data_IF_938924854054
#
_entry.id   IF_938924854054
#
_cell.length_a   1.000
_cell.length_b   1.000
_cell.length_c   1.000
_cell.angle_alpha   90.00
_cell.angle_beta   90.00
_cell.angle_gamma   90.00
#
_symmetry.space_group_name_H-M   'P 1'
#
loop_
_entity.id
_entity.type
_entity.pdbx_description
1 polymer ?
#
# COMPACT_ATOMS: atom_id res chain seq x y z
N UNK A 1 -6.27 21.43 2.88
CA UNK A 1 -4.99 20.74 2.71
C UNK A 1 -5.59 20.27 0.91
N UNK A 2 -4.28 20.74 0.43
CA UNK A 2 -4.89 20.63 -1.47
C UNK A 2 -3.84 19.12 -0.92
N UNK A 3 -3.97 17.98 -1.10
CA UNK A 3 -3.65 16.68 -1.04
C UNK A 3 -3.18 16.33 -2.43
N UNK A 4 -4.01 16.91 -3.44
CA UNK A 4 -3.76 16.80 -5.12
C UNK A 4 -2.36 17.12 -5.35
N UNK A 5 -2.14 18.12 -4.70
CA UNK A 5 -0.26 18.96 -4.76
C UNK A 5 0.62 18.03 -4.31
N UNK A 6 0.25 17.44 -2.84
CA UNK A 6 0.86 16.50 -2.40
C UNK A 6 1.52 15.19 -3.55
N UNK A 7 0.56 14.44 -3.46
CA UNK A 7 0.32 13.49 -4.29
C UNK A 7 0.98 13.26 -5.65
N UNK A 8 0.42 14.74 -6.60
CA UNK A 8 1.34 15.02 -7.48
C UNK A 8 2.42 14.64 -7.36
N UNK A 9 3.14 15.87 -6.55
CA UNK A 9 5.01 15.74 -6.01
C UNK A 9 5.40 14.36 -5.60
N UNK A 10 4.47 13.53 -5.20
CA UNK A 10 4.57 11.96 -4.61
C UNK A 10 5.38 11.20 -6.11
N UNK A 11 4.01 11.69 -6.80
CA UNK A 11 4.36 10.72 -7.74
C UNK A 11 5.51 10.87 -8.62
N UNK A 12 5.87 12.33 -9.46
CA UNK A 12 6.48 12.77 -9.67
C UNK A 12 8.23 12.20 -8.84
N UNK A 13 8.34 12.17 -7.97
CA UNK A 13 9.32 11.51 -7.01
C UNK A 13 9.38 9.99 -7.17
N UNK A 14 8.54 9.77 -7.36
CA UNK A 14 8.33 8.02 -7.77
C UNK A 14 9.04 7.50 -8.87
N UNK A 15 8.67 8.44 -10.12
CA UNK A 15 9.12 8.60 -11.50
C UNK A 15 10.20 8.59 -11.71
N UNK A 16 10.68 9.63 -11.10
CA UNK A 16 12.02 10.42 -10.91
C UNK A 16 13.58 9.06 -10.20
N UNK A 17 12.66 8.40 -9.11
CA UNK A 17 13.47 7.83 -8.40
C UNK A 17 13.75 6.01 -9.43
N UNK A 18 12.47 5.38 -10.06
CA UNK A 18 12.46 5.05 -11.71
C UNK A 18 13.50 4.92 -12.39
N UNK A 19 13.54 6.36 -12.77
CA UNK A 19 14.36 7.02 -13.81
C UNK A 19 15.87 6.66 -13.41
N UNK A 20 16.62 6.57 -12.43
CA UNK A 20 17.69 6.77 -12.03
C UNK A 20 18.14 5.19 -11.80
N UNK A 21 17.16 3.83 -11.96
CA UNK A 21 17.09 3.04 -11.38
C UNK A 21 17.42 2.01 -12.10
N UNK A 22 17.32 2.10 -13.47
CA UNK A 22 16.59 0.98 -14.84
C UNK A 22 15.21 -0.25 -14.36
N UNK A 23 15.03 0.06 -12.69
CA UNK A 23 13.74 -1.10 -12.78
C UNK A 23 13.17 -0.53 -11.30
N UNK A 24 11.55 -1.02 -11.64
CA UNK A 24 10.70 -0.31 -10.24
C UNK A 24 9.38 -0.78 -11.14
N UNK A 25 8.47 -0.90 -9.97
CA UNK A 25 7.13 -1.16 -10.11
C UNK A 25 6.36 0.47 -9.82
N UNK A 26 6.23 0.68 -11.01
CA UNK A 26 5.05 2.25 -11.35
C UNK A 26 3.76 2.41 -11.07
N UNK A 27 3.17 1.10 -11.94
CA UNK A 27 1.72 1.37 -11.78
C UNK A 27 1.11 1.20 -10.64
N UNK A 28 1.54 -0.44 -10.15
CA UNK A 28 1.36 -0.90 -8.80
C UNK A 28 1.58 0.39 -7.28
N UNK A 29 2.41 1.21 -7.62
CA UNK A 29 3.14 1.89 -6.58
C UNK A 29 1.95 3.46 -7.02
N UNK A 30 1.56 3.70 -7.94
CA UNK A 30 0.59 4.81 -8.24
C UNK A 30 -0.81 4.31 -7.68
N UNK A 31 -0.84 3.28 -7.78
CA UNK A 31 -2.70 2.80 -7.74
C UNK A 31 -2.68 2.66 -6.22
N UNK A 32 -1.91 2.65 -5.31
CA UNK A 32 -2.17 2.61 -3.86
C UNK A 32 -1.35 3.55 -2.70
N UNK A 33 -1.38 4.72 -3.33
CA UNK A 33 -0.65 5.90 -3.11
C UNK A 33 -1.09 6.57 -2.01
N UNK A 34 -2.70 6.51 -1.88
CA UNK A 34 -3.43 7.90 -1.50
C UNK A 34 -3.67 6.54 -0.28
N UNK A 35 -3.80 5.55 -0.46
CA UNK A 35 -4.00 4.48 0.64
C UNK A 35 -2.62 4.51 1.65
N UNK A 36 -1.43 4.27 1.44
CA UNK A 36 -0.31 4.73 2.15
C UNK A 36 -0.28 5.70 2.38
N UNK A 37 -0.42 7.08 1.58
CA UNK A 37 0.13 8.62 2.25
C UNK A 37 -1.05 8.87 2.91
N UNK A 38 -2.08 8.27 3.17
CA UNK A 38 -3.47 8.30 4.31
C UNK A 38 -2.89 8.14 5.70
N UNK A 39 -2.57 6.20 5.31
CA UNK A 39 -2.00 5.68 6.56
C UNK A 39 -0.72 6.37 7.25
N UNK A 40 0.26 6.60 6.32
CA UNK A 40 1.94 6.99 7.26
C UNK A 40 1.43 8.90 7.55
N UNK A 41 0.73 9.41 6.99
CA UNK A 41 0.86 11.23 7.47
C UNK A 41 -0.41 11.18 8.52
N UNK A 42 -1.19 10.37 8.49
CA UNK A 42 -2.02 11.04 9.81
C UNK A 42 -2.27 10.05 10.93
N UNK A 43 -1.97 8.67 10.70
CA UNK A 43 -1.89 7.24 11.61
C UNK A 43 -0.71 6.98 12.23
N UNK A 44 0.75 6.97 11.31
CA UNK A 44 2.02 6.50 12.11
C UNK A 44 2.95 8.15 12.56
N UNK A 45 2.88 7.96 13.43
CA UNK A 45 3.51 8.77 14.24
C UNK A 45 5.22 8.11 15.02
N UNK A 46 6.12 8.50 14.30
CA UNK A 46 6.99 7.79 13.47
C UNK A 46 8.26 8.14 15.13
N UNK A 47 7.96 9.36 16.01
CA UNK A 47 8.60 9.81 17.18
C UNK A 47 8.01 9.00 18.39
N UNK A 48 7.26 8.42 18.24
CA UNK A 48 6.82 7.36 18.91
C UNK A 48 7.25 6.12 19.25
N UNK A 49 7.49 5.41 20.38
CA UNK A 49 8.00 3.81 20.45
C UNK A 49 6.84 3.36 20.19
N UNK A 50 5.77 3.48 20.83
CA UNK A 50 4.07 2.54 20.86
C UNK A 50 3.89 2.76 20.00
N UNK A 51 3.96 3.29 18.56
CA UNK A 51 3.35 3.59 17.15
C UNK A 51 2.45 2.57 16.84
N UNK A 52 1.22 3.02 15.86
CA UNK A 52 0.49 2.30 15.06
C UNK A 52 1.73 1.60 14.17
N UNK A 53 1.28 0.44 13.58
CA UNK A 53 2.38 -0.56 12.97
C UNK A 53 1.60 -0.53 11.02
N UNK A 54 2.43 -0.50 10.20
CA UNK A 54 1.76 -0.19 8.77
C UNK A 54 2.56 -1.37 8.53
N UNK A 55 2.17 -2.54 7.28
CA UNK A 55 2.61 -3.57 6.67
C UNK A 55 2.29 -3.79 5.30
N UNK A 56 2.70 -3.56 4.44
CA UNK A 56 3.12 -3.34 2.97
C UNK A 56 3.03 -4.62 2.62
N UNK A 57 2.29 -5.47 2.64
CA UNK A 57 2.23 -7.04 2.07
C UNK A 57 2.57 -7.52 0.25
N UNK A 58 1.52 -6.24 -0.52
CA UNK A 58 2.06 -5.98 -1.33
C UNK A 58 3.77 -5.42 -1.71
N UNK A 59 4.96 -6.02 -1.60
CA UNK A 59 5.59 -5.16 -1.30
C UNK A 59 6.51 -4.68 -2.53
N UNK A 60 6.21 -5.22 -3.65
CA UNK A 60 6.16 -4.59 -5.04
C UNK A 60 6.12 -3.05 -4.99
N UNK A 61 5.17 -2.65 -4.41
CA UNK A 61 4.66 -1.37 -4.41
C UNK A 61 5.82 -0.24 -3.14
N UNK A 62 6.92 -0.78 -2.92
CA UNK A 62 7.71 -0.36 -2.45
C UNK A 62 8.42 1.36 -2.89
N UNK A 63 8.00 1.41 -4.26
CA UNK A 63 8.80 2.99 -4.49
C UNK A 63 7.77 4.00 -3.71
N UNK A 64 6.68 3.47 -3.91
CA UNK A 64 5.54 4.32 -3.26
C UNK A 64 5.39 5.02 -1.79
N UNK A 65 5.73 3.59 -0.83
CA UNK A 65 6.01 3.77 0.42
C UNK A 65 7.64 4.47 0.91
N UNK A 66 8.28 4.58 -0.39
CA UNK A 66 9.53 5.36 0.12
C UNK A 66 9.72 7.03 -0.49
N UNK A 67 8.68 6.93 -1.25
CA UNK A 67 8.04 8.27 -1.68
C UNK A 67 7.50 9.40 -0.95
N UNK A 68 6.42 8.40 -0.21
CA UNK A 68 5.78 8.63 1.18
C UNK A 68 7.00 8.96 2.07
N UNK A 69 7.55 8.24 2.57
CA UNK A 69 8.77 8.79 3.45
C UNK A 69 10.03 9.80 2.64
N UNK A 70 10.12 9.97 2.13
CA UNK A 70 10.60 10.89 1.79
C UNK A 70 9.70 12.65 1.44
N UNK A 71 8.84 12.42 1.25
CA UNK A 71 7.81 13.46 1.11
C UNK A 71 7.25 13.72 2.85
N UNK A 72 7.36 12.81 3.88
CA UNK A 72 7.29 13.21 5.48
C UNK A 72 8.97 13.31 6.16
N UNK A 73 9.87 13.54 5.41
CA UNK A 73 11.19 14.01 5.81
C UNK A 73 11.65 12.48 6.60
N UNK A 74 11.13 11.23 6.56
CA UNK A 74 12.04 10.10 6.85
C UNK A 74 12.77 9.67 6.42
N UNK A 75 13.74 9.92 4.96
CA UNK A 75 14.54 9.46 4.64
C UNK A 75 15.79 10.63 4.78
N UNK A 76 17.06 10.51 3.95
CA UNK A 76 17.81 11.10 4.31
C UNK A 76 18.20 11.90 3.00
N UNK A 77 18.48 13.22 2.98
CA UNK A 77 18.81 13.96 1.51
C UNK A 77 18.81 13.40 0.10
N UNK A 78 18.37 13.24 -0.80
CA UNK A 78 18.45 12.82 -1.67
C UNK A 78 18.47 11.13 -1.61
N UNK A 79 18.44 10.73 -0.85
CA UNK A 79 18.19 8.98 -0.50
C UNK A 79 16.96 8.46 -1.83
N UNK A 80 15.82 9.15 -1.89
CA UNK A 80 14.89 8.04 -2.42
C UNK A 80 16.00 8.04 -4.36
N UNK A 81 16.99 8.88 -4.47
CA UNK A 81 17.81 8.43 -5.75
C UNK A 81 18.59 7.64 -5.70
N UNK A 82 18.52 6.44 -5.16
CA UNK A 82 19.33 5.53 -4.41
C UNK A 82 18.51 4.33 -4.82
N UNK A 83 16.74 4.26 -4.99
CA UNK A 83 16.34 3.19 -4.76
C UNK A 83 16.56 1.93 -6.25
N UNK A 84 16.63 0.52 -5.40
CA UNK A 84 17.49 -0.53 -5.72
C UNK A 84 18.89 -0.77 -6.55
N UNK A 85 19.50 1.00 -6.03
CA UNK A 85 21.02 1.01 -6.21
C UNK A 85 21.68 -0.35 -5.46
N UNK A 86 22.81 -0.74 -5.80
CA UNK A 86 23.85 -1.35 -4.61
C UNK A 86 24.30 -0.83 -3.64
N UNK A 87 24.19 -1.32 -2.58
CA UNK A 87 24.61 -0.79 -1.24
C UNK A 87 22.95 0.01 -0.32
N UNK A 88 22.17 0.44 -1.15
CA UNK A 88 21.38 1.38 -0.71
C UNK A 88 20.05 0.49 0.21
N UNK A 89 19.59 1.40 0.78
CA UNK A 89 18.65 1.19 2.21
C UNK A 89 17.25 0.60 1.41
N UNK A 90 17.16 1.37 0.18
CA UNK A 90 16.08 1.33 -0.44
C UNK A 90 15.93 0.26 -1.47
N UNK A 91 15.60 -0.84 -0.89
CA UNK A 91 15.62 -2.46 -1.93
C UNK A 91 14.68 -1.94 -2.97
N UNK A 92 14.35 -3.08 -3.78
CA UNK A 92 13.01 -3.03 -4.59
C UNK A 92 11.92 -3.75 -3.86
N UNK A 93 12.17 -4.51 -2.90
CA UNK A 93 10.69 -4.83 -1.75
C UNK A 93 11.63 -4.20 -0.55
N UNK A 94 10.45 -3.96 0.68
CA UNK A 94 10.80 -3.99 1.86
C UNK A 94 11.42 -4.47 2.78
N UNK A 95 12.84 -4.19 2.71
CA UNK A 95 13.41 -4.58 4.12
C UNK A 95 14.29 -4.25 4.82
N UNK A 96 13.39 -4.58 5.89
CA UNK A 96 13.66 -3.93 7.52
C UNK A 96 15.12 -4.32 8.21
N UNK A 97 15.56 -5.09 7.38
CA UNK A 97 17.14 -5.45 8.00
C UNK A 97 17.96 -3.99 7.41
N UNK A 98 17.67 -3.29 6.14
CA UNK A 98 18.62 -2.65 5.59
C UNK A 98 18.01 -1.10 5.67
N UNK A 99 16.32 -0.87 5.91
CA UNK A 99 15.67 0.14 6.30
C UNK A 99 15.16 0.26 7.49
N UNK A 100 15.46 0.47 9.12
CA UNK A 100 15.15 0.40 10.33
C UNK A 100 13.65 1.11 10.71
N UNK A 101 13.29 2.01 9.38
CA UNK A 101 12.08 2.68 9.73
C UNK A 101 11.15 2.19 9.56
N UNK A 102 11.31 0.56 8.31
CA UNK A 102 10.12 -0.48 8.28
C UNK A 102 9.54 -1.08 9.42
N UNK A 103 8.03 -1.58 9.64
CA UNK A 103 8.14 -2.23 10.24
C UNK A 103 8.27 -4.01 10.37
N UNK A 104 8.05 -3.87 8.60
CA UNK A 104 8.16 -5.05 8.49
C UNK A 104 9.02 -5.57 7.03
N UNK A 105 9.59 -6.18 6.50
CA UNK A 105 10.69 -6.89 5.01
C UNK A 105 9.27 -7.58 4.34
N UNK A 106 9.21 -7.32 3.34
CA UNK A 106 8.20 -8.19 1.69
C UNK A 106 8.49 -8.22 1.55
N UNK A 107 7.56 -9.02 0.23
CA UNK A 107 7.81 -9.42 -1.12
C UNK A 107 7.57 -10.98 -1.67
N UNK A 108 7.50 -11.85 -0.80
CA UNK A 108 6.54 -13.11 -1.16
C UNK A 108 5.08 -12.72 -0.58
N UNK A 109 4.14 -12.74 -1.82
CA UNK A 109 3.01 -12.19 -1.29
C UNK A 109 2.25 -13.19 -0.47
N UNK A 110 1.28 -12.80 0.03
CA UNK A 110 -0.02 -13.66 1.35
C UNK A 110 0.81 -13.69 2.54
N UNK A 111 2.02 -12.86 2.80
CA UNK A 111 2.71 -12.61 4.17
C UNK A 111 2.34 -11.55 5.09
N UNK A 112 1.85 -10.64 4.40
CA UNK A 112 1.66 -9.21 5.52
C UNK A 112 0.52 -9.72 6.40
N UNK A 113 -0.33 -10.55 6.01
CA UNK A 113 -1.99 -10.15 6.75
C UNK A 113 -1.44 -10.94 8.18
N UNK A 114 -0.53 -12.64 8.13
CA UNK A 114 -0.11 -13.13 9.21
C UNK A 114 0.67 -12.53 10.00
N UNK A 115 1.49 -11.76 9.07
CA UNK A 115 2.89 -10.89 9.95
C UNK A 115 1.61 -10.24 11.29
N UNK A 116 0.58 -9.36 10.47
CA UNK A 116 0.06 -8.54 11.02
C UNK A 116 -0.74 -8.77 12.23
N UNK A 117 -1.52 -10.06 12.30
CA UNK A 117 -2.04 -10.89 13.31
C UNK A 117 -0.82 -10.75 14.29
N UNK A 118 0.50 -11.47 14.55
CA UNK A 118 1.86 -11.35 15.39
C UNK A 118 1.95 -10.30 15.94
N UNK A 119 1.82 -9.07 15.16
CA UNK A 119 1.77 -7.74 16.13
C UNK A 119 0.85 -7.38 16.44
N UNK A 120 -0.21 -7.77 15.89
CA UNK A 120 -1.85 -7.72 16.98
C UNK A 120 -1.36 -8.47 18.22
N UNK A 121 -1.28 -9.72 18.14
CA UNK A 121 -0.68 -10.72 19.44
C UNK A 121 0.21 -10.18 20.39
N UNK A 122 1.09 -9.35 19.88
CA UNK A 122 2.47 -8.95 20.32
C UNK A 122 1.41 -7.66 20.93
N UNK A 123 0.70 -6.85 20.46
CA UNK A 123 0.16 -5.71 21.15
C UNK A 123 -0.79 -6.02 22.60
N UNK A 124 -1.29 -6.90 22.45
CA UNK A 124 -2.29 -7.70 23.11
C UNK A 124 -1.07 -7.96 24.08
N UNK A 125 -0.32 -8.81 24.41
CA UNK A 125 0.30 -9.10 25.43
C UNK A 125 1.30 -7.89 26.01
N UNK A 126 1.72 -6.88 25.73
CA UNK A 126 2.26 -5.74 25.89
C UNK A 126 1.23 -4.56 26.22
N UNK A 127 -0.13 -5.44 26.37
CA UNK A 127 -0.62 -4.34 27.03
C UNK A 127 -1.19 -2.44 26.27
N UNK A 128 -0.83 -3.03 24.77
CA UNK A 128 -0.47 -1.66 24.47
C UNK A 128 -1.57 -1.73 23.66
N UNK A 129 -2.19 -0.32 23.25
CA UNK A 129 -3.56 0.02 22.35
C UNK A 129 -2.91 0.67 21.13
N UNK A 130 -1.96 -0.09 19.98
CA UNK A 130 -1.62 0.36 18.77
C UNK A 130 -2.87 -0.88 18.09
N UNK A 131 -3.24 0.30 16.25
CA UNK A 131 -3.42 -0.42 15.41
C UNK A 131 -2.40 -0.88 14.17
N UNK A 132 -2.85 -1.70 13.54
CA UNK A 132 -2.21 -2.48 12.25
C UNK A 132 -2.69 -1.99 10.99
N UNK A 133 -1.84 -1.54 9.94
CA UNK A 133 -2.56 -1.04 8.71
C UNK A 133 -1.90 -2.10 7.72
N UNK A 134 -2.75 -2.92 7.45
CA UNK A 134 -2.24 -4.03 6.16
C UNK A 134 -2.87 -3.93 4.80
N UNK A 135 -1.43 -3.43 4.01
CA UNK A 135 -2.14 -3.31 2.49
C UNK A 135 -1.89 -4.24 1.38
N UNK A 136 -2.76 -5.18 1.09
CA UNK A 136 -2.81 -6.13 0.25
C UNK A 136 -2.75 -5.80 -1.27
N UNK A 137 -2.49 -6.43 -2.22
CA UNK A 137 -3.38 -6.23 -3.78
C UNK A 137 -4.13 -7.45 -4.11
N UNK A 138 -5.06 -7.10 -4.96
CA UNK A 138 -6.38 -7.60 -5.33
C UNK A 138 -6.07 -8.98 -6.01
N UNK A 139 -4.62 -9.59 -7.03
CA UNK A 139 -3.91 -10.17 -7.36
C UNK A 139 -3.33 -11.44 -6.03
N UNK A 140 -2.98 -10.61 -4.92
CA UNK A 140 -2.02 -10.80 -3.63
C UNK A 140 -3.65 -11.83 -2.74
N UNK A 141 -4.53 -11.46 -3.13
CA UNK A 141 -5.74 -12.59 -2.62
C UNK A 141 -5.87 -13.81 -3.35
N UNK A 142 -5.28 -14.44 -4.26
CA UNK A 142 -4.80 -15.43 -5.07
C UNK A 142 -4.25 -16.61 -3.90
N UNK A 143 -3.24 -15.98 -2.98
CA UNK A 143 -2.29 -16.55 -1.83
C UNK A 143 -3.12 -17.52 -0.83
N UNK A 144 -3.23 -18.62 -0.83
CA UNK A 144 -4.14 -19.39 0.17
C UNK A 144 -3.68 -18.84 1.34
N UNK A 145 -2.64 -18.53 1.89
CA UNK A 145 -2.08 -17.77 3.54
C UNK A 145 -3.14 -16.64 3.40
N UNK A 146 -3.70 -15.41 3.14
CA UNK A 146 -4.55 -14.63 2.95
C UNK A 146 -5.88 -15.18 3.72
N UNK A 147 -6.54 -16.72 3.20
CA UNK A 147 -7.45 -16.58 3.61
C UNK A 147 -7.63 -17.27 4.91
N UNK A 148 -6.27 -18.11 4.90
CA UNK A 148 -6.02 -18.55 6.94
C UNK A 148 -5.32 -17.49 7.54
N UNK A 149 -5.05 -16.31 7.44
CA UNK A 149 -5.24 -15.36 8.41
C UNK A 149 -6.49 -15.48 8.16
N UNK A 150 -7.39 -14.13 7.15
CA UNK A 150 -8.92 -14.07 7.39
C UNK A 150 -9.44 -14.98 8.67
N UNK A 151 -9.35 -16.64 8.16
CA UNK A 151 -10.14 -17.08 9.29
C UNK A 151 -9.52 -17.02 10.24
N UNK A 152 -8.47 -16.54 10.94
CA UNK A 152 -7.86 -16.46 12.06
C UNK A 152 -8.27 -15.33 12.38
N UNK A 153 -8.11 -14.27 11.81
CA UNK A 153 -8.46 -12.71 12.46
C UNK A 153 -10.21 -13.04 12.83
N UNK A 154 -10.83 -13.42 12.03
CA UNK A 154 -12.39 -13.33 11.61
C UNK A 154 -12.88 -14.39 13.19
N UNK A 155 -12.21 -15.77 13.77
CA UNK A 155 -12.56 -16.34 14.90
C UNK A 155 -12.17 -15.66 15.84
N UNK A 156 -11.10 -15.00 15.87
CA UNK A 156 -10.38 -14.91 17.19
C UNK A 156 -11.37 -13.02 17.29
N UNK A 157 -11.78 -12.54 16.44
CA UNK A 157 -12.32 -11.17 16.67
C UNK A 157 -11.40 -9.63 16.56
N UNK A 158 -10.38 -10.36 15.78
CA UNK A 158 -9.11 -9.23 15.96
C UNK A 158 -9.23 -8.06 15.03
N UNK A 159 -9.90 -7.11 15.69
CA UNK A 159 -10.61 -5.53 15.61
C UNK A 159 -9.32 -4.60 15.33
N UNK A 160 -7.75 -4.83 16.10
CA UNK A 160 -7.33 -3.52 16.06
C UNK A 160 -6.12 -3.57 14.15
N UNK A 161 -6.15 -4.98 13.63
CA UNK A 161 -5.87 -4.51 12.74
C UNK A 161 -6.85 -4.37 11.32
N UNK A 162 -6.44 -3.25 10.67
CA UNK A 162 -7.24 -2.23 9.26
C UNK A 162 -6.28 -2.83 7.86
N UNK A 163 -7.39 -3.61 7.45
CA UNK A 163 -6.93 -4.26 5.99
C UNK A 163 -7.39 -3.77 4.88
N UNK A 164 -6.59 -2.67 4.11
CA UNK A 164 -6.72 -2.44 2.61
C UNK A 164 -6.31 -3.54 1.96
N UNK A 165 -7.25 -3.44 0.51
CA UNK A 165 -6.75 -4.08 -0.23
C UNK A 165 -6.89 -2.68 -1.79
N UNK A 166 -6.12 -3.09 -2.30
CA UNK A 166 -5.69 -1.61 -3.60
C UNK A 166 -6.50 -2.87 -4.49
N UNK A 167 -7.60 -2.74 -5.22
CA UNK A 167 -8.17 -3.39 -5.89
C UNK A 167 -8.24 -2.54 -7.29
N UNK A 168 -7.06 -2.90 -7.96
CA UNK A 168 -6.70 -2.10 -9.24
C UNK A 168 -6.94 -3.00 -10.01
N UNK A 169 -7.47 -4.15 -10.09
CA UNK A 169 -7.97 -5.33 -10.86
C UNK A 169 -7.05 -5.95 -11.85
N UNK A 170 -5.66 -5.53 -11.26
CA UNK A 170 -4.43 -5.87 -12.31
C UNK A 170 -3.27 -6.66 -11.03
N UNK A 171 -3.06 -8.26 -12.19
CA UNK A 171 -1.57 -8.68 -10.90
C UNK A 171 -0.51 -8.21 -12.17
N UNK A 172 0.76 -9.38 -12.16
CA UNK A 172 2.00 -9.44 -12.81
C UNK A 172 1.24 -8.70 -14.36
N UNK A 173 0.71 -9.79 -15.15
CA UNK A 173 0.81 -9.13 -16.70
C UNK A 173 -0.45 -10.00 -17.40
N UNK A 174 -1.41 -10.15 -16.14
CA UNK A 174 -2.76 -10.10 -16.78
C UNK A 174 -3.47 -9.04 -15.68
N UNK A 175 -5.43 -9.47 -16.02
CA UNK A 175 -6.40 -9.00 -15.10
C UNK A 175 -6.62 -9.89 -14.54
N UNK A 176 -6.68 -10.09 -12.37
CA UNK A 176 -7.25 -10.97 -11.74
C UNK A 176 -8.25 -11.47 -12.43
N UNK A 177 -9.55 -11.14 -13.20
CA UNK A 177 -10.48 -11.90 -13.07
C UNK A 177 -9.94 -12.94 -14.26
N UNK A 178 -9.08 -12.42 -15.11
CA UNK A 178 -8.83 -14.00 -16.26
C UNK A 178 -7.83 -14.67 -15.90
N UNK A 179 -7.44 -14.34 -14.75
CA UNK A 179 -6.10 -15.43 -14.29
C UNK A 179 -7.24 -16.07 -13.02
N UNK A 180 -7.74 -15.90 -11.93
CA UNK A 180 -8.50 -16.67 -11.53
C UNK A 180 -10.05 -15.96 -11.07
N UNK A 181 -11.38 -15.65 -11.54
CA UNK A 181 -12.00 -15.09 -11.38
C UNK A 181 -12.44 -14.85 -9.81
N UNK A 182 -12.36 -13.74 -9.80
CA UNK A 182 -12.62 -14.02 -8.07
C UNK A 182 -14.41 -13.59 -7.99
N UNK A 183 -15.27 -14.35 -6.72
CA UNK A 183 -16.40 -14.73 -7.09
C UNK A 183 -16.75 -14.02 -5.97
N UNK A 184 -17.51 -12.90 -6.03
CA UNK A 184 -18.31 -12.73 -4.14
C UNK A 184 -17.22 -12.36 -3.10
N UNK A 185 -16.12 -11.15 -3.45
CA UNK A 185 -15.14 -11.08 -2.68
C UNK A 185 -16.05 -10.71 -1.02
N UNK A 186 -17.40 -9.99 -1.25
CA UNK A 186 -17.81 -9.36 -0.13
C UNK A 186 -18.04 -10.44 0.43
N UNK A 187 -18.68 -11.37 0.00
CA UNK A 187 -19.42 -12.64 0.69
C UNK A 187 -18.17 -13.22 1.60
N UNK A 188 -17.13 -13.57 0.91
CA UNK A 188 -15.95 -13.94 0.98
C UNK A 188 -15.65 -13.34 2.57
N UNK A 189 -15.28 -12.46 2.64
CA UNK A 189 -15.04 -11.83 3.79
C UNK A 189 -15.45 -11.77 4.86
N UNK A 190 -16.80 -10.94 4.68
CA UNK A 190 -17.90 -11.46 5.43
C UNK A 190 -18.25 -12.56 6.38
N UNK A 191 -18.29 -13.79 5.69
CA UNK A 191 -18.43 -15.09 6.12
C UNK A 191 -17.12 -15.50 7.37
N UNK A 192 -16.19 -14.90 7.02
CA UNK A 192 -15.03 -15.22 7.89
C UNK A 192 -15.04 -13.79 9.03
N UNK A 193 -16.21 -13.34 9.15
CA UNK A 193 -16.89 -12.17 10.57
C UNK A 193 -16.49 -10.65 9.98
N UNK A 194 -16.01 -10.67 8.96
CA UNK A 194 -15.59 -9.24 8.80
C UNK A 194 -16.74 -7.84 8.40
N UNK A 195 -16.26 -6.97 8.77
CA UNK A 195 -16.83 -5.98 8.25
C UNK A 195 -16.35 -5.86 6.64
N UNK A 196 -17.00 -5.62 5.71
CA UNK A 196 -16.55 -5.78 4.03
C UNK A 196 -16.75 -3.98 4.03
N UNK A 197 -16.13 -2.95 3.60
CA UNK A 197 -16.08 -1.87 3.10
C UNK A 197 -15.45 -1.50 1.89
N UNK A 198 -16.34 -0.92 0.71
CA UNK A 198 -15.75 -0.73 -0.31
C UNK A 198 -15.65 0.68 -0.32
N UNK A 199 -14.48 1.42 -0.98
CA UNK A 199 -14.35 3.00 -1.28
C UNK A 199 -14.00 3.21 -2.50
N UNK A 200 -13.75 4.43 -2.81
CA UNK A 200 -13.02 5.11 -4.13
C UNK A 200 -11.29 5.34 -2.97
N UNK A 201 -10.71 4.38 -4.09
CA UNK A 201 -9.17 4.47 -3.11
C UNK A 201 -8.14 5.48 -3.56
N UNK A 202 -8.72 6.42 -4.00
CA UNK A 202 -7.99 7.50 -4.41
C UNK A 202 -8.37 8.92 -3.51
N UNK A 203 -9.32 8.71 -2.76
CA UNK A 203 -9.91 9.72 -1.39
C UNK A 203 -9.57 9.67 -0.41
N UNK A 204 -8.67 10.82 -0.13
CA UNK A 204 -7.73 10.84 0.97
C UNK A 204 -9.12 11.20 2.61
N UNK A 205 -10.07 11.90 1.80
CA UNK A 205 -10.89 12.38 3.03
C UNK A 205 -12.15 10.53 2.96
N UNK A 206 -12.10 9.56 2.23
CA UNK A 206 -13.13 8.68 2.30
C UNK A 206 -12.05 8.09 3.43
N UNK A 207 -10.69 7.45 2.77
CA UNK A 207 -10.22 6.34 3.39
C UNK A 207 -9.29 7.39 5.17
N UNK A 208 -9.42 8.20 5.33
CA UNK A 208 -9.54 8.87 6.55
C UNK A 208 -10.87 8.89 7.53
N UNK A 209 -11.77 9.64 6.96
CA UNK A 209 -13.30 8.69 7.57
C UNK A 209 -13.30 7.33 8.28
N UNK A 210 -12.94 6.43 7.13
CA UNK A 210 -13.01 4.81 7.34
C UNK A 210 -12.51 4.31 8.51
N UNK A 211 -11.00 4.75 8.20
CA UNK A 211 -9.95 4.63 9.56
C UNK A 211 -10.20 5.02 10.85
N UNK A 212 -10.78 6.41 10.51
CA UNK A 212 -11.43 6.93 11.72
C UNK A 212 -12.94 6.01 12.53
N UNK A 213 -13.51 6.03 11.92
CA UNK A 213 -14.63 5.16 12.47
C UNK A 213 -13.98 3.83 12.59
N UNK A 214 -13.00 3.07 12.07
CA UNK A 214 -12.38 1.63 12.37
C UNK A 214 -11.89 1.53 13.72
N UNK A 215 -10.57 3.08 14.05
CA UNK A 215 -9.92 3.07 15.06
C UNK A 215 -11.07 3.30 16.61
N UNK A 216 -12.12 3.79 15.96
CA UNK A 216 -13.49 3.89 17.50
C UNK A 216 -14.27 2.50 17.38
N UNK A 217 -13.93 1.16 17.01
CA UNK A 217 -14.90 0.45 17.28
C UNK A 217 -16.05 0.35 16.66
N UNK A 218 -16.17 1.47 15.23
CA UNK A 218 -18.20 1.70 15.23
C UNK A 218 -18.63 0.51 14.54
N UNK A 219 -17.60 -0.25 13.96
CA UNK A 219 -18.52 -1.61 13.24
C UNK A 219 -18.22 -2.84 13.84
N UNK A 220 -17.85 -3.12 15.06
CA UNK A 220 -17.66 -3.38 16.37
C UNK A 220 -17.22 -5.45 15.41
N UNK A 221 -16.22 -5.63 14.65
CA UNK A 221 -15.80 -6.48 13.88
C UNK A 221 -14.48 -6.19 13.41
N UNK A 222 -13.68 -7.04 12.71
CA UNK A 222 -12.50 -7.31 11.89
C UNK A 222 -13.02 -6.03 10.75
N UNK A 223 -12.26 -5.74 10.58
CA UNK A 223 -12.04 -4.44 9.29
C UNK A 223 -11.53 -4.84 8.01
N UNK A 224 -11.89 -4.74 6.53
CA UNK A 224 -11.28 -4.86 5.28
C UNK A 224 -12.02 -4.10 4.51
N UNK A 225 -11.15 -2.78 4.15
CA UNK A 225 -11.22 -1.97 2.87
C UNK A 225 -11.37 -1.89 1.67
N UNK A 226 -12.05 -2.90 0.89
CA UNK A 226 -11.41 -2.73 -0.63
C UNK A 226 -11.62 -1.39 -1.18
N UNK A 227 -10.55 -0.97 -1.61
CA UNK A 227 -9.80 0.20 -2.27
C UNK A 227 -9.86 0.07 -3.73
N UNK A 228 -11.50 0.04 -4.61
CA UNK A 228 -11.32 1.01 -6.16
C UNK A 228 -10.33 1.46 -6.46
N UNK A 229 -9.12 1.26 -6.93
CA UNK A 229 -7.43 2.00 -7.64
C UNK A 229 -7.97 1.95 -8.84
N UNK A 230 -6.68 2.74 -9.28
CA UNK A 230 -6.51 2.86 -10.88
C UNK A 230 -5.10 2.45 -11.06
N UNK A 231 -4.73 1.36 -11.35
CA UNK A 231 -3.50 1.05 -11.60
C UNK A 231 -2.73 2.17 -12.71
N UNK A 232 -1.44 2.96 -12.30
CA UNK A 232 -1.12 3.77 -12.97
C UNK A 232 -1.32 5.18 -13.02
N UNK A 233 -2.43 5.44 -11.95
CA UNK A 233 -3.56 6.99 -11.65
C UNK A 233 -2.48 7.64 -11.81
N UNK A 234 -3.19 8.87 -12.29
CA UNK A 234 -2.71 10.62 -12.00
C UNK A 234 -1.83 10.10 -13.74
N UNK A 235 -1.58 9.49 -14.62
CA UNK A 235 -0.95 9.67 -15.62
C UNK A 235 -1.98 8.87 -17.20
N UNK A 236 -2.00 9.63 -17.76
CA UNK A 236 -3.25 8.88 -18.96
C UNK A 236 -3.09 7.93 -19.61
N UNK A 237 -1.75 7.76 -20.12
CA UNK A 237 -1.33 6.40 -20.35
C UNK A 237 -1.07 5.26 -20.19
N UNK A 238 -0.77 5.78 -18.75
CA UNK A 238 -0.61 4.32 -17.29
C UNK A 238 -1.53 4.23 -16.81
N UNK A 239 -2.52 4.87 -16.60
CA UNK A 239 -3.95 4.27 -16.10
C UNK A 239 -4.84 2.73 -16.34
N UNK A 240 -4.89 1.82 -15.66
CA UNK A 240 -5.16 0.69 -16.38
C UNK A 240 -4.47 -0.19 -17.27
N UNK A 241 -3.05 0.59 -17.54
CA UNK A 241 -2.41 -0.14 -18.33
C UNK A 241 -0.91 -1.26 -17.82
N UNK A 242 -1.60 -2.83 -18.31
CA UNK A 242 -0.45 -3.84 -17.47
C UNK A 242 1.10 -3.30 -17.75
N UNK A 243 1.68 -2.93 -18.81
CA UNK A 243 2.56 -2.39 -19.52
C UNK A 243 3.47 -1.75 -18.42
N UNK A 244 2.64 -1.02 -17.68
CA UNK A 244 3.52 0.18 -16.15
C UNK A 244 3.83 -0.55 -15.14
N UNK A 245 3.48 -2.47 -15.32
CA UNK A 245 3.34 -3.13 -14.12
C UNK A 245 4.87 -3.04 -13.10
N UNK A 246 6.07 -3.81 -13.68
CA UNK A 246 7.02 -3.43 -13.89
C UNK A 246 7.45 -2.43 -15.26
N UNK A 247 8.60 -1.56 -14.78
CA UNK A 247 9.48 -0.97 -15.90
C UNK A 247 10.95 -0.89 -15.71
N UNK A 248 11.35 -0.84 -17.06
CA UNK A 248 12.78 -0.26 -16.66
C UNK A 248 12.57 1.78 -17.05
N UNK A 249 13.52 2.09 -17.50
CA UNK A 249 13.44 3.33 -17.41
C UNK A 249 12.16 3.79 -18.76
N UNK A 250 11.77 5.27 -18.35
CA UNK A 250 10.38 5.37 -19.47
C UNK A 250 11.21 5.76 -20.77
N UNK A 251 11.31 5.81 -21.90
CA UNK A 251 11.26 6.66 -22.63
C UNK A 251 10.97 8.21 -22.36
N UNK A 252 12.10 8.75 -23.16
CA UNK A 252 11.88 10.58 -22.57
C UNK A 252 10.83 11.20 -22.55
N UNK A 253 10.10 10.85 -23.99
CA UNK A 253 8.92 11.05 -24.47
C UNK A 253 7.45 10.98 -23.06
N UNK A 254 7.72 9.80 -23.39
CA UNK A 254 6.55 9.61 -22.20
C UNK A 254 7.00 9.88 -20.78
N UNK A 255 8.03 10.31 -20.38
CA UNK A 255 8.59 11.05 -19.01
C UNK A 255 8.72 12.16 -18.71
N UNK A 256 8.44 12.63 -20.34
CA UNK A 256 8.13 14.50 -20.32
C UNK A 256 6.97 14.23 -19.86
N UNK A 257 5.84 13.80 -20.52
CA UNK A 257 4.48 13.57 -20.77
C UNK A 257 4.07 13.11 -19.69
N UNK A 258 4.47 12.32 -19.06
CA UNK A 258 3.93 12.17 -17.32
C UNK A 258 4.55 13.32 -16.21
N UNK A 259 5.65 13.86 -16.40
CA UNK A 259 5.92 14.96 -15.15
C UNK A 259 4.94 16.21 -15.89
N UNK A 260 4.89 16.25 -17.17
CA UNK A 260 3.65 17.35 -17.44
C UNK A 260 2.07 17.24 -16.86
N UNK A 261 2.06 15.68 -17.04
CA UNK A 261 0.36 15.81 -16.62
C UNK A 261 0.12 15.96 -15.01
N UNK A 262 1.20 15.64 -14.08
CA UNK A 262 1.70 15.78 -13.11
C UNK A 262 1.85 17.36 -12.80
N UNK A 263 2.30 18.04 -13.05
CA UNK A 263 2.06 19.56 -13.46
C UNK A 263 0.99 19.83 -12.93
N UNK A 264 0.25 19.86 -14.28
CA UNK A 264 -1.24 20.56 -14.38
C UNK A 264 -2.44 19.91 -13.64
N UNK A 265 -2.33 18.72 -12.53
CA UNK A 265 -2.71 18.55 -11.73
C UNK A 265 -2.70 19.25 -10.53
N UNK A 266 -1.64 20.32 -10.21
CA UNK A 266 -1.27 20.89 -9.14
C UNK A 266 -2.09 22.11 -8.96
#
# INVERSE_FOLDING_TARGET
MNYSKELSIIRKNIIKSIQNTDSGHLGPAFSCLEILYTILKKYINYKKFNRNKIVLSKGHAAPALYAVFDHLGLLKKNELKTLRKFSSRLQGHPDKKKLNILDFGTGALGQGLSVSIGYSLSSKLLKKKNFIFCVLGDGELQEGQIWEAAMYIGSKQIKNIITFIDGNKFQNEESVNKTIKEVNLKKKWESFGFKYIETNGHSVERLDRIIKEAIKYKYKKPVVVYCNTIKGKGVSFMEGNNKYHSVKKLPLIEYEKAMKELDETI
#
